data_IF_712773302547
#
_entry.id   IF_712773302547
#
_cell.length_a   1.000
_cell.length_b   1.000
_cell.length_c   1.000
_cell.angle_alpha   90.00
_cell.angle_beta   90.00
_cell.angle_gamma   90.00
#
_symmetry.space_group_name_H-M   'P 1'
#
loop_
_entity.id
_entity.type
_entity.pdbx_description
1 polymer ?
#
# COMPACT_ATOMS: atom_id res chain seq x y z
N UNK A 1 -3.48 9.70 -6.45
CA UNK A 1 -1.70 9.76 -6.56
C UNK A 1 -1.32 8.19 -7.18
N UNK A 2 -0.88 8.66 -8.25
CA UNK A 2 -0.62 7.45 -8.89
C UNK A 2 1.13 7.38 -9.23
N UNK A 3 1.85 6.17 -8.90
CA UNK A 3 3.47 5.82 -9.00
C UNK A 3 3.98 6.05 -10.53
N UNK A 4 4.58 7.07 -10.83
CA UNK A 4 4.95 7.21 -12.01
C UNK A 4 6.80 6.08 -12.51
N UNK A 5 7.24 6.05 -11.93
CA UNK A 5 8.36 4.92 -11.54
C UNK A 5 8.67 4.25 -10.85
N UNK A 6 9.28 3.25 -11.01
CA UNK A 6 9.06 2.13 -10.42
C UNK A 6 10.25 1.22 -10.71
N UNK A 7 11.22 0.72 -10.21
CA UNK A 7 12.42 0.24 -10.26
C UNK A 7 12.97 -0.90 -9.65
N UNK A 8 13.08 -2.32 -9.41
CA UNK A 8 13.23 -2.79 -8.72
C UNK A 8 14.31 -4.25 -8.94
N UNK A 9 14.76 -3.72 -9.98
CA UNK A 9 15.77 -4.44 -10.97
C UNK A 9 17.14 -5.07 -10.15
N UNK A 10 17.69 -5.83 -10.50
CA UNK A 10 18.82 -6.05 -9.82
C UNK A 10 18.96 -6.60 -8.07
N UNK A 11 17.81 -6.77 -7.81
CA UNK A 11 17.85 -7.30 -6.21
C UNK A 11 17.44 -8.91 -6.02
N UNK A 12 17.26 -9.01 -4.94
CA UNK A 12 17.23 -10.76 -4.63
C UNK A 12 15.52 -11.17 -4.16
N UNK A 13 14.70 -10.54 -5.41
CA UNK A 13 12.93 -10.75 -5.12
C UNK A 13 13.13 -11.97 -5.80
N UNK A 14 11.83 -12.72 -5.27
CA UNK A 14 11.24 -13.70 -5.55
C UNK A 14 9.93 -14.10 -5.21
N UNK A 15 9.24 -14.90 -6.46
CA UNK A 15 7.66 -14.98 -6.43
C UNK A 15 7.28 -14.28 -7.90
N UNK A 16 5.35 -14.34 -7.75
CA UNK A 16 5.19 -13.87 -8.64
C UNK A 16 5.11 -12.54 -8.77
N UNK A 17 5.37 -12.03 -10.13
CA UNK A 17 5.28 -10.68 -10.44
C UNK A 17 3.98 -10.11 -10.27
N UNK A 18 3.83 -8.99 -9.58
CA UNK A 18 2.18 -8.57 -9.87
C UNK A 18 1.93 -8.39 -11.05
N UNK A 19 0.76 -8.45 -11.87
CA UNK A 19 -0.25 -8.77 -13.43
C UNK A 19 -1.14 -7.96 -12.94
N UNK A 20 -1.50 -7.59 -12.25
CA UNK A 20 -3.05 -6.36 -11.95
C UNK A 20 -2.73 -5.00 -11.04
N UNK A 21 -3.68 -3.94 -11.34
CA UNK A 21 -3.25 -2.70 -10.55
C UNK A 21 -1.74 -1.83 -11.06
N UNK A 22 -1.22 -1.07 -10.54
CA UNK A 22 -0.78 0.18 -10.97
C UNK A 22 0.98 -0.57 -11.09
N UNK A 23 1.81 -1.60 -10.60
CA UNK A 23 2.80 -2.32 -10.54
C UNK A 23 2.43 -3.41 -11.99
N UNK A 24 1.52 -3.79 -11.95
CA UNK A 24 1.46 -4.78 -13.43
C UNK A 24 1.73 -3.61 -14.92
N UNK A 25 1.93 -2.50 -14.59
CA UNK A 25 1.73 -1.67 -15.62
C UNK A 25 3.17 -1.07 -15.83
N UNK A 26 3.81 -1.40 -14.90
CA UNK A 26 5.54 -1.29 -15.01
C UNK A 26 6.24 -1.92 -16.29
N UNK A 27 7.25 -1.67 -16.62
CA UNK A 27 8.02 -2.29 -17.79
C UNK A 27 8.43 -3.36 -16.84
N UNK A 28 8.57 -4.69 -17.90
CA UNK A 28 9.49 -6.14 -17.52
C UNK A 28 10.84 -5.42 -16.94
N UNK A 29 11.64 -4.66 -17.73
CA UNK A 29 12.91 -3.97 -17.40
C UNK A 29 12.89 -3.31 -15.77
N UNK A 30 11.70 -3.13 -15.13
CA UNK A 30 11.84 -2.53 -13.67
C UNK A 30 11.87 -4.04 -12.78
N UNK A 31 11.77 -4.87 -13.22
CA UNK A 31 12.04 -6.43 -12.51
C UNK A 31 13.40 -7.49 -13.32
N UNK A 32 13.91 -7.06 -14.09
CA UNK A 32 15.16 -7.66 -14.37
C UNK A 32 15.65 -8.14 -13.65
N UNK A 33 16.85 -8.65 -13.31
CA UNK A 33 18.23 -9.31 -12.72
C UNK A 33 17.67 -9.70 -10.99
N UNK A 34 16.46 -10.27 -11.20
CA UNK A 34 15.88 -10.67 -10.30
C UNK A 34 15.80 -12.07 -10.18
N UNK A 35 16.37 -12.87 -9.58
CA UNK A 35 16.26 -14.53 -10.42
C UNK A 35 15.36 -15.31 -9.96
N UNK A 36 14.75 -14.93 -8.56
CA UNK A 36 13.59 -16.27 -8.09
C UNK A 36 12.66 -15.16 -8.43
N UNK A 37 12.38 -14.32 -9.32
CA UNK A 37 10.86 -13.40 -9.97
C UNK A 37 10.65 -14.56 -11.34
N UNK A 38 9.48 -14.81 -11.18
CA UNK A 38 8.61 -15.50 -11.78
C UNK A 38 7.75 -14.45 -13.01
N UNK A 39 8.44 -13.83 -13.87
CA UNK A 39 7.59 -13.16 -14.85
C UNK A 39 6.81 -14.06 -15.72
N UNK A 40 5.44 -13.54 -15.72
CA UNK A 40 4.30 -14.28 -16.51
C UNK A 40 4.28 -13.88 -17.89
N UNK A 41 5.14 -13.91 -18.47
CA UNK A 41 5.86 -13.86 -20.18
C UNK A 41 4.76 -14.90 -20.89
N UNK A 42 3.55 -14.49 -21.48
CA UNK A 42 2.88 -14.88 -22.39
C UNK A 42 3.41 -16.37 -22.78
N UNK A 43 4.11 -16.44 -22.88
CA UNK A 43 4.85 -17.83 -23.34
C UNK A 43 6.10 -18.52 -22.35
N UNK A 44 6.06 -18.32 -21.43
CA UNK A 44 7.15 -18.75 -20.35
C UNK A 44 6.04 -18.82 -19.00
N UNK A 45 5.84 -20.21 -18.85
CA UNK A 45 4.68 -21.16 -17.52
C UNK A 45 5.91 -20.85 -16.58
N UNK A 46 5.14 -20.01 -15.67
CA UNK A 46 5.98 -20.45 -14.27
C UNK A 46 6.06 -21.89 -13.77
N UNK A 47 6.83 -22.67 -13.69
CA UNK A 47 6.24 -24.17 -13.53
C UNK A 47 5.89 -24.61 -12.15
N UNK A 48 4.97 -25.43 -12.20
CA UNK A 48 4.38 -25.84 -10.77
C UNK A 48 5.21 -26.10 -9.59
N UNK A 49 6.94 -26.02 -10.08
CA UNK A 49 8.00 -26.10 -8.88
C UNK A 49 8.20 -24.93 -8.30
N UNK A 50 7.73 -23.48 -8.44
CA UNK A 50 7.91 -22.26 -7.97
C UNK A 50 7.54 -22.89 -6.45
N UNK A 51 8.09 -22.52 -5.10
CA UNK A 51 7.63 -23.05 -4.13
C UNK A 51 6.21 -22.36 -4.03
N UNK A 52 4.74 -23.03 -3.69
CA UNK A 52 3.56 -22.26 -3.34
C UNK A 52 3.68 -21.02 -2.52
N UNK A 53 4.22 -20.34 -2.58
CA UNK A 53 4.60 -18.90 -2.23
C UNK A 53 3.10 -17.47 -2.88
N UNK A 54 1.84 -18.71 -2.93
CA UNK A 54 0.95 -17.93 -3.66
C UNK A 54 0.76 -17.22 -1.93
N UNK A 55 0.74 -15.89 -1.70
CA UNK A 55 -0.30 -15.57 -0.48
C UNK A 55 -1.13 -16.37 -0.40
N UNK A 56 -0.97 -16.92 1.26
CA UNK A 56 -2.25 -18.01 1.49
C UNK A 56 -3.64 -17.26 1.00
N UNK A 57 -3.95 -18.05 -0.04
CA UNK A 57 -5.46 -17.93 0.01
C UNK A 57 -6.52 -18.13 0.95
N UNK A 58 -6.62 -17.25 1.98
CA UNK A 58 -6.94 -17.36 3.24
C UNK A 58 -8.77 -17.29 2.81
N UNK A 59 -9.05 -17.87 2.45
CA UNK A 59 -10.49 -18.57 2.95
C UNK A 59 -11.09 -18.71 4.17
N UNK A 60 -11.70 -17.20 4.84
CA UNK A 60 -11.97 -17.29 6.29
C UNK A 60 -12.10 -18.70 6.90
N UNK A 61 -11.60 -17.86 7.73
CA UNK A 61 -11.97 -17.42 9.38
C UNK A 61 -10.76 -17.70 10.33
N UNK A 62 -11.04 -15.81 11.30
CA UNK A 62 -10.18 -16.01 12.53
C UNK A 62 -8.80 -16.36 12.21
N UNK A 63 -7.87 -15.35 12.46
CA UNK A 63 -6.81 -14.79 13.31
C UNK A 63 -6.71 -13.59 13.74
N UNK A 64 -6.83 -12.73 14.88
CA UNK A 64 -6.66 -11.32 14.77
C UNK A 64 -5.09 -11.17 14.66
N UNK A 65 -4.30 -11.15 14.02
CA UNK A 65 -3.19 -9.73 14.46
C UNK A 65 -2.87 -9.29 12.95
N UNK A 66 -2.94 -7.70 12.82
CA UNK A 66 -2.47 -7.40 12.38
C UNK A 66 -2.24 -5.48 12.45
N UNK A 67 -1.61 -4.92 13.47
CA UNK A 67 -1.14 -4.05 13.38
C UNK A 67 -0.51 -3.60 12.42
N UNK A 68 -1.17 -3.15 11.31
CA UNK A 68 -0.40 -2.39 10.70
C UNK A 68 -0.91 -0.74 10.94
N UNK A 69 0.45 -0.18 10.90
CA UNK A 69 0.04 1.55 11.23
C UNK A 69 -0.65 2.33 10.76
N UNK A 70 -1.95 2.08 10.67
CA UNK A 70 -2.60 3.11 10.92
C UNK A 70 -2.83 3.94 11.52
N UNK A 71 -2.30 5.37 12.33
CA UNK A 71 -2.55 5.78 13.20
C UNK A 71 -4.06 5.65 13.78
N UNK A 72 -4.46 5.16 14.87
CA UNK A 72 -5.81 4.65 15.04
C UNK A 72 -7.08 5.95 14.51
N UNK A 73 -8.15 5.80 14.19
CA UNK A 73 -8.93 6.47 13.33
C UNK A 73 -9.16 7.27 14.40
N UNK A 74 -9.98 6.98 15.58
CA UNK A 74 -10.15 7.60 16.71
C UNK A 74 -9.19 9.00 17.87
N UNK A 75 -7.76 8.67 17.84
CA UNK A 75 -6.81 9.55 18.17
C UNK A 75 -7.42 10.98 16.97
N UNK A 76 -7.05 10.41 15.53
CA UNK A 76 -7.08 11.31 14.76
C UNK A 76 -7.96 12.13 15.17
N UNK A 77 -9.47 11.17 14.95
CA UNK A 77 -11.11 12.25 15.10
C UNK A 77 -11.10 13.17 16.28
N UNK A 78 -10.67 12.61 17.79
CA UNK A 78 -10.19 13.21 18.58
C UNK A 78 -9.41 14.51 18.55
N UNK A 79 -8.45 14.68 18.09
CA UNK A 79 -7.41 16.11 17.64
C UNK A 79 -8.07 16.64 16.57
N UNK A 80 -8.64 16.28 15.72
CA UNK A 80 -8.99 17.04 15.09
C UNK A 80 -10.28 17.99 15.57
N UNK A 81 -11.19 16.85 16.45
CA UNK A 81 -12.27 17.33 17.10
C UNK A 81 -11.99 18.52 17.90
N UNK A 82 -11.07 18.50 18.67
CA UNK A 82 -10.63 19.38 19.68
C UNK A 82 -9.54 20.52 18.89
N UNK A 83 -9.02 20.13 17.82
CA UNK A 83 -8.41 21.43 17.40
C UNK A 83 -9.51 22.54 16.88
N UNK A 84 -10.57 21.82 16.07
CA UNK A 84 -11.27 22.50 15.48
C UNK A 84 -12.25 23.21 16.14
N UNK A 85 -12.80 22.77 16.75
CA UNK A 85 -13.68 23.33 18.30
C UNK A 85 -12.91 24.56 18.32
N UNK A 86 -11.45 24.67 19.02
CA UNK A 86 -10.58 25.47 19.45
C UNK A 86 -10.56 26.79 18.20
N UNK A 87 -10.40 26.82 17.17
CA UNK A 87 -10.29 27.44 15.80
C UNK A 87 -11.50 27.87 15.61
N UNK A 88 -12.73 27.09 15.69
CA UNK A 88 -14.30 27.98 15.54
C UNK A 88 -14.05 29.56 16.95
N UNK A 89 -14.20 29.04 17.64
CA UNK A 89 -13.84 29.93 18.75
C UNK A 89 -13.34 31.11 18.44
N UNK A 90 -12.13 30.70 18.67
CA UNK A 90 -10.97 31.51 18.37
C UNK A 90 -11.76 32.15 17.24
N UNK A 91 -12.34 32.14 15.91
CA UNK A 91 -12.78 32.97 15.03
C UNK A 91 -13.69 33.84 15.31
N UNK A 92 -14.74 33.75 16.37
CA UNK A 92 -15.75 33.64 16.66
C UNK A 92 -15.11 35.04 17.46
N UNK A 93 -14.39 34.89 18.51
CA UNK A 93 -13.52 35.80 19.14
C UNK A 93 -13.16 36.95 18.44
N UNK A 94 -12.23 36.58 17.55
CA UNK A 94 -11.63 37.57 16.80
C UNK A 94 -12.68 38.81 16.12
N UNK A 95 -13.90 38.03 15.44
CA UNK A 95 -14.73 38.99 15.06
C UNK A 95 -15.61 39.40 15.94
N UNK A 96 -15.58 39.20 16.99
CA UNK A 96 -16.62 39.83 18.12
C UNK A 96 -15.38 41.07 18.75
N UNK A 97 -14.29 40.96 18.74
CA UNK A 97 -13.31 42.05 19.03
C UNK A 97 -13.25 42.93 17.74
N UNK A 98 -13.17 42.66 16.69
CA UNK A 98 -12.86 43.74 15.58
C UNK A 98 -14.17 43.38 14.98
N UNK A 99 -15.85 43.89 15.14
CA UNK A 99 -16.39 43.93 13.80
C UNK A 99 -16.33 44.61 12.48
#
# INVERSE_FOLDING_TARGET
YSLEIFNVSYNSLTGMTPETGQFGHFDETSYYGNPGLCVSLVNKSCGPDLPNVLPPLTNNTSDKDGDRGGLDMEDFLWSFGVTSVVAFLATIAVLAINP
#
